data_IF_470737849495
#
_entry.id   IF_470737849495
#
_cell.length_a   1.000
_cell.length_b   1.000
_cell.length_c   1.000
_cell.angle_alpha   90.00
_cell.angle_beta   90.00
_cell.angle_gamma   90.00
#
_symmetry.space_group_name_H-M   'P 1'
#
loop_
_entity.id
_entity.type
_entity.pdbx_description
1 polymer ?
#
# COMPACT_ATOMS: atom_id res chain seq x y z
N UNK A 1 36.23 -65.31 -15.69
CA UNK A 1 36.17 -63.62 -15.51
C UNK A 1 35.09 -63.25 -15.26
N UNK A 2 34.25 -62.87 -13.48
CA UNK A 2 32.91 -62.34 -13.74
C UNK A 2 32.90 -60.87 -13.58
N UNK A 3 32.43 -60.64 -14.56
CA UNK A 3 32.16 -58.80 -14.64
C UNK A 3 31.17 -58.41 -13.49
N UNK A 4 31.51 -57.58 -12.76
CA UNK A 4 30.36 -57.30 -11.83
C UNK A 4 29.95 -55.65 -12.64
N UNK A 5 29.09 -55.44 -12.09
CA UNK A 5 27.70 -54.40 -12.84
C UNK A 5 28.01 -53.88 -11.57
N UNK A 6 28.73 -52.18 -11.68
CA UNK A 6 28.14 -51.29 -10.63
C UNK A 6 26.95 -50.64 -10.74
N UNK A 7 25.92 -50.61 -9.91
CA UNK A 7 24.95 -50.10 -9.88
C UNK A 7 25.56 -48.40 -9.67
N UNK A 8 25.22 -47.57 -10.06
CA UNK A 8 24.78 -46.03 -9.81
C UNK A 8 23.24 -45.78 -9.24
N UNK A 9 23.59 -45.76 -7.72
CA UNK A 9 22.53 -44.92 -7.24
C UNK A 9 22.05 -43.17 -7.22
N UNK A 10 21.57 -42.68 -8.42
CA UNK A 10 21.59 -41.28 -8.52
C UNK A 10 20.53 -40.71 -7.47
N UNK A 11 21.34 -40.15 -6.34
CA UNK A 11 20.59 -39.90 -5.26
C UNK A 11 19.49 -38.45 -5.83
N UNK A 12 18.62 -38.63 -6.67
CA UNK A 12 18.04 -36.99 -6.46
C UNK A 12 17.73 -36.29 -5.15
N UNK A 13 18.51 -35.07 -4.94
CA UNK A 13 17.93 -34.53 -3.62
C UNK A 13 16.68 -33.49 -3.77
N UNK A 14 15.69 -33.92 -3.20
CA UNK A 14 13.96 -33.56 -3.52
C UNK A 14 14.40 -31.67 -2.66
N UNK A 15 14.86 -30.77 -3.16
CA UNK A 15 15.36 -29.19 -2.57
C UNK A 15 13.67 -28.94 -2.63
N UNK A 16 12.92 -29.23 -1.56
CA UNK A 16 11.51 -28.42 -1.01
C UNK A 16 11.53 -27.13 -0.94
N UNK A 17 11.32 -26.52 -2.31
CA UNK A 17 11.37 -24.81 -1.63
C UNK A 17 9.87 -24.86 -1.42
N UNK A 18 10.42 -24.01 -0.16
CA UNK A 18 9.01 -23.44 0.83
C UNK A 18 8.47 -23.02 0.09
N UNK A 19 7.37 -22.48 0.08
CA UNK A 19 6.69 -21.22 -0.78
C UNK A 19 7.52 -20.19 -0.01
N UNK A 20 7.99 -19.27 -1.15
CA UNK A 20 8.32 -18.05 -0.47
C UNK A 20 6.79 -17.47 -0.38
N UNK A 21 7.47 -16.92 1.03
CA UNK A 21 6.17 -16.02 1.37
C UNK A 21 5.51 -14.73 0.69
N UNK A 22 4.65 -14.05 0.40
CA UNK A 22 4.31 -13.03 -0.55
C UNK A 22 4.67 -11.67 0.00
N UNK A 23 5.58 -11.63 -1.05
CA UNK A 23 6.22 -9.92 -0.14
C UNK A 23 5.31 -8.85 -0.90
N UNK A 24 5.48 -7.72 -0.50
CA UNK A 24 4.61 -6.64 -0.90
C UNK A 24 5.96 -5.77 -1.84
N UNK A 25 5.15 -5.09 -2.65
CA UNK A 25 6.31 -4.22 -3.53
C UNK A 25 5.45 -3.17 -3.79
N UNK A 26 5.42 -1.73 -3.91
CA UNK A 26 4.45 -1.24 -4.56
C UNK A 26 4.16 -0.83 -5.64
N UNK A 27 5.36 -1.07 -6.23
CA UNK A 27 5.44 -0.66 -8.21
C UNK A 27 5.28 -2.13 -8.64
N UNK A 28 4.91 -3.18 -8.00
CA UNK A 28 4.68 -4.55 -8.71
C UNK A 28 3.19 -4.50 -8.32
N UNK A 29 2.86 -4.41 -7.57
CA UNK A 29 1.26 -4.36 -7.18
C UNK A 29 0.38 -3.54 -7.31
N UNK A 30 0.57 -2.21 -7.52
CA UNK A 30 -0.45 -1.38 -7.99
C UNK A 30 0.30 -1.04 -9.40
N UNK A 31 1.11 -1.49 -10.05
CA UNK A 31 1.08 -0.98 -11.51
C UNK A 31 -0.55 -1.45 -12.56
N UNK A 32 -0.43 -0.53 -13.00
CA UNK A 32 -1.74 -0.86 -14.44
C UNK A 32 -3.11 -0.22 -13.15
N UNK A 33 -3.82 -0.94 -13.92
CA UNK A 33 -5.25 -0.22 -12.82
C UNK A 33 -5.83 -1.92 -11.93
N UNK A 34 -6.24 -0.97 -10.52
CA UNK A 34 -6.45 -1.14 -9.39
C UNK A 34 -7.97 -0.72 -8.78
N UNK A 35 -8.95 -1.21 -8.37
CA UNK A 35 -10.26 -1.11 -7.87
C UNK A 35 -9.88 -0.91 -6.04
N UNK A 36 -10.40 0.23 -5.27
CA UNK A 36 -10.90 -0.07 -4.17
C UNK A 36 -11.86 0.77 -3.64
N UNK A 37 -12.73 -0.15 -2.33
CA UNK A 37 -13.57 -0.10 -1.34
C UNK A 37 -13.33 1.05 0.01
N UNK A 38 -13.57 1.77 0.10
CA UNK A 38 -13.32 2.16 1.71
C UNK A 38 -14.35 3.10 2.39
N UNK A 39 -13.51 3.25 3.66
CA UNK A 39 -14.52 4.25 4.64
C UNK A 39 -13.52 5.11 5.57
N UNK A 40 -14.10 6.12 5.62
CA UNK A 40 -13.86 7.20 6.51
C UNK A 40 -14.46 7.52 8.10
N UNK A 41 -14.18 7.76 8.74
CA UNK A 41 -15.49 7.28 10.20
C UNK A 41 -14.37 8.02 11.30
N UNK A 42 -14.77 9.19 11.51
CA UNK A 42 -14.33 10.00 12.50
C UNK A 42 -15.22 10.49 13.93
N UNK A 43 -14.47 10.71 15.20
CA UNK A 43 -15.10 11.10 16.80
C UNK A 43 -16.11 11.79 16.88
N UNK A 44 -16.22 12.94 15.79
CA UNK A 44 -17.20 13.32 15.72
C UNK A 44 -18.46 12.89 15.04
N UNK A 45 -18.64 11.74 14.75
CA UNK A 45 -19.83 11.20 14.17
C UNK A 45 -19.65 11.52 12.56
N UNK A 46 -18.88 12.19 11.85
CA UNK A 46 -18.89 11.53 10.76
C UNK A 46 -18.13 10.25 10.06
N UNK A 47 -19.28 9.49 9.02
CA UNK A 47 -18.87 8.38 8.06
C UNK A 47 -18.88 8.48 7.21
N UNK A 48 -18.00 8.25 5.88
CA UNK A 48 -18.37 8.28 4.69
C UNK A 48 -18.05 7.02 3.74
N UNK A 49 -18.72 6.48 2.95
CA UNK A 49 -17.99 5.68 2.21
C UNK A 49 -17.43 5.80 1.20
N UNK A 50 -16.36 5.52 0.29
CA UNK A 50 -16.02 5.67 -0.97
C UNK A 50 -15.32 4.86 -1.96
N UNK A 51 -15.08 4.38 -2.95
CA UNK A 51 -14.75 4.14 -3.73
C UNK A 51 -13.54 4.75 -4.60
N UNK A 52 -12.74 4.23 -4.74
CA UNK A 52 -11.07 4.83 -5.68
C UNK A 52 -11.14 3.92 -6.85
N UNK A 53 -10.85 3.90 -8.04
CA UNK A 53 -10.18 3.69 -9.38
C UNK A 53 -8.78 4.15 -9.28
N UNK A 54 -7.66 3.68 -9.42
CA UNK A 54 -6.33 3.58 -9.40
C UNK A 54 -5.83 3.35 -10.55
N UNK A 55 -4.65 4.28 -11.41
CA UNK A 55 -3.73 3.96 -11.78
C UNK A 55 -2.20 3.81 -11.69
N UNK A 56 -1.49 3.26 -11.72
CA UNK A 56 -0.23 3.31 -11.33
C UNK A 56 0.75 2.64 -12.34
N UNK A 57 1.70 3.81 -12.31
CA UNK A 57 2.30 3.80 -13.45
C UNK A 57 3.96 3.61 -13.03
N UNK A 58 5.03 2.60 -13.57
CA UNK A 58 6.35 2.91 -13.34
C UNK A 58 6.91 2.81 -14.01
N UNK A 59 8.49 3.80 -13.58
CA UNK A 59 9.46 3.80 -14.74
C UNK A 59 10.55 3.53 -15.15
N UNK A 60 10.70 2.43 -13.40
CA UNK A 60 11.94 1.77 -12.92
C UNK A 60 12.62 2.40 -11.88
N UNK A 61 12.15 3.86 -11.44
CA UNK A 61 12.33 4.48 -10.30
C UNK A 61 11.38 5.04 -8.82
N UNK A 62 10.36 5.07 -10.11
CA UNK A 62 8.97 5.78 -9.76
C UNK A 62 8.31 5.68 -9.57
N UNK A 63 6.92 5.27 -8.58
CA UNK A 63 5.69 4.88 -8.84
C UNK A 63 5.07 5.96 -9.07
N UNK A 64 4.17 5.90 -9.83
CA UNK A 64 2.96 7.35 -9.60
C UNK A 64 1.74 6.73 -9.83
N UNK A 65 1.20 6.99 -8.51
CA UNK A 65 -0.63 6.67 -8.33
C UNK A 65 -1.47 7.30 -8.28
N UNK A 66 -1.91 7.42 -9.50
CA UNK A 66 -3.18 8.30 -9.78
C UNK A 66 -4.45 7.66 -8.99
N UNK A 67 -5.17 8.25 -7.77
CA UNK A 67 -6.25 7.70 -7.26
C UNK A 67 -7.35 8.34 -7.72
N UNK A 68 -8.68 8.13 -7.97
CA UNK A 68 -9.79 8.94 -8.37
C UNK A 68 -11.18 8.43 -7.35
N UNK A 69 -11.15 9.19 -6.46
CA UNK A 69 -12.66 9.35 -5.45
C UNK A 69 -13.84 9.07 -5.94
N UNK A 70 -14.54 8.15 -5.71
CA UNK A 70 -15.74 9.00 -5.41
C UNK A 70 -16.74 8.46 -4.18
N UNK A 71 -17.06 9.45 -3.44
CA UNK A 71 -17.62 9.43 -2.54
C UNK A 71 -19.17 8.89 -2.43
N UNK A 72 -19.80 8.64 -1.06
CA UNK A 72 -21.36 8.18 -1.11
C UNK A 72 -21.85 9.79 -0.94
N UNK A 73 -21.66 10.88 -1.04
CA UNK A 73 -21.95 12.11 -0.96
C UNK A 73 -22.38 12.95 -2.29
N UNK A 74 -21.62 12.22 -2.97
CA UNK A 74 -21.36 12.71 -4.63
C UNK A 74 -20.02 13.21 -5.34
N UNK A 75 -19.24 13.73 -3.74
CA UNK A 75 -18.11 14.56 -4.38
C UNK A 75 -17.38 13.94 -4.42
N UNK A 76 -16.24 13.93 -5.58
CA UNK A 76 -15.05 13.73 -6.40
C UNK A 76 -13.85 14.39 -5.75
N UNK A 77 -12.57 13.45 -5.85
CA UNK A 77 -11.43 13.82 -5.57
C UNK A 77 -10.47 13.32 -6.34
N UNK A 78 -9.11 13.87 -6.91
CA UNK A 78 -8.48 13.10 -7.19
C UNK A 78 -7.08 13.26 -6.48
N UNK A 79 -6.15 12.32 -6.26
CA UNK A 79 -5.20 12.54 -5.31
C UNK A 79 -4.28 11.69 -6.38
N UNK A 80 -2.81 12.11 -6.26
CA UNK A 80 -1.62 11.16 -6.89
C UNK A 80 -0.26 11.18 -6.23
N UNK A 81 -0.14 9.68 -5.42
CA UNK A 81 0.69 9.58 -4.88
C UNK A 81 2.24 9.65 -6.00
N UNK A 82 3.44 9.88 -5.37
CA UNK A 82 4.50 9.95 -5.79
C UNK A 82 5.20 8.60 -5.00
N UNK A 83 5.68 7.37 -5.27
CA UNK A 83 6.48 6.96 -4.43
C UNK A 83 8.19 7.04 -5.19
N UNK A 84 9.15 7.76 -4.44
CA UNK A 84 10.44 6.87 -5.37
C UNK A 84 11.28 5.84 -4.47
N UNK A 85 11.99 4.77 -5.24
CA UNK A 85 12.24 4.04 -4.53
C UNK A 85 13.67 4.49 -4.04
N UNK A 86 13.48 4.22 -3.17
CA UNK A 86 15.17 4.79 -2.04
C UNK A 86 15.96 3.46 -1.55
N UNK A 87 15.55 1.95 -1.75
CA UNK A 87 16.04 1.06 -1.61
C UNK A 87 15.31 -0.05 -1.75
N UNK A 88 15.70 -1.74 -1.82
CA UNK A 88 14.63 -2.61 -2.03
C UNK A 88 13.77 -2.89 -1.42
N UNK A 89 13.46 -1.86 0.01
CA UNK A 89 12.47 -1.85 1.62
C UNK A 89 12.04 -0.82 1.35
N UNK A 90 12.51 0.34 1.02
CA UNK A 90 12.12 1.26 1.23
C UNK A 90 11.75 2.86 0.24
N UNK A 91 10.75 3.32 0.29
CA UNK A 91 10.50 4.55 -0.87
C UNK A 91 10.10 5.98 0.05
N UNK A 92 10.35 7.10 -0.73
CA UNK A 92 10.21 8.73 -0.62
C UNK A 92 8.57 8.33 -0.85
N UNK A 93 7.61 8.90 -0.32
CA UNK A 93 6.47 9.43 -0.92
C UNK A 93 6.34 10.75 -0.31
N UNK A 94 5.83 11.74 -2.06
CA UNK A 94 5.11 12.89 -1.68
C UNK A 94 3.49 12.29 -2.53
N UNK A 95 2.54 13.37 -2.18
CA UNK A 95 1.41 13.71 -2.85
C UNK A 95 0.72 14.77 -2.14
N UNK A 96 0.36 15.96 -2.98
CA UNK A 96 -0.42 17.18 -2.89
C UNK A 96 -0.91 17.90 -2.02
N UNK A 97 -1.53 16.77 -1.37
CA UNK A 97 -2.28 17.66 0.21
C UNK A 97 -0.88 16.87 1.55
N UNK A 98 -0.01 15.96 1.38
CA UNK A 98 1.07 16.11 1.94
C UNK A 98 2.07 17.38 2.53
N UNK A 99 1.98 17.25 3.78
CA UNK A 99 3.40 18.27 4.04
C UNK A 99 4.42 17.88 4.05
N UNK A 100 5.58 18.19 2.81
CA UNK A 100 6.57 17.42 2.77
C UNK A 100 7.06 16.15 2.58
N UNK A 101 7.22 15.01 2.83
CA UNK A 101 7.65 13.82 2.32
C UNK A 101 7.41 12.25 3.10
N UNK A 102 6.85 11.81 2.64
CA UNK A 102 6.75 10.21 4.34
C UNK A 102 7.72 9.32 3.64
N UNK A 103 8.21 8.75 4.81
CA UNK A 103 9.43 7.20 4.54
C UNK A 103 8.03 6.15 4.49
N UNK A 104 8.17 5.35 3.58
CA UNK A 104 7.02 3.81 3.57
C UNK A 104 8.42 3.21 3.82
N UNK A 105 8.01 2.14 4.54
CA UNK A 105 9.08 0.84 5.46
C UNK A 105 8.12 -0.58 4.75
N UNK A 106 8.78 -1.38 4.24
CA UNK A 106 8.34 -2.51 4.29
C UNK A 106 9.21 -3.82 4.64
N UNK A 107 7.95 -4.63 5.03
CA UNK A 107 8.46 -6.11 5.87
C UNK A 107 7.67 -6.63 5.45
N UNK A 108 8.12 -7.88 4.68
CA UNK A 108 7.39 -9.03 3.77
C UNK A 108 6.13 -8.40 3.49
N UNK A 109 4.96 -8.45 4.11
CA UNK A 109 3.72 -8.26 3.16
C UNK A 109 3.13 -7.27 3.75
N UNK A 110 3.74 -6.28 4.46
CA UNK A 110 3.69 -4.87 5.01
C UNK A 110 3.79 -3.96 4.49
N UNK A 111 3.30 -3.06 4.45
CA UNK A 111 3.88 -1.62 4.55
C UNK A 111 3.75 -0.14 5.33
N UNK A 112 4.52 0.01 5.92
CA UNK A 112 4.42 1.52 7.02
C UNK A 112 4.65 2.80 6.53
N UNK A 113 3.77 3.31 7.04
CA UNK A 113 4.29 4.57 6.54
C UNK A 113 3.39 5.93 7.10
N UNK A 114 4.08 7.14 7.51
CA UNK A 114 3.37 8.50 8.08
C UNK A 114 3.42 9.50 7.50
N UNK A 115 2.56 10.33 7.54
CA UNK A 115 2.28 11.63 6.84
C UNK A 115 1.34 12.81 7.44
N UNK A 116 1.55 14.04 7.10
CA UNK A 116 0.69 14.95 8.11
C UNK A 116 -0.15 15.61 6.63
N UNK A 117 -1.35 16.10 6.79
CA UNK A 117 -2.17 16.53 5.68
C UNK A 117 -2.94 18.00 6.57
N UNK A 118 -2.87 18.75 5.42
CA UNK A 118 -3.67 19.53 5.62
C UNK A 118 -5.06 19.82 5.22
N UNK A 119 -5.93 19.47 5.68
CA UNK A 119 -7.55 18.96 5.53
C UNK A 119 -8.43 20.39 5.44
N UNK A 120 -8.23 21.53 5.68
CA UNK A 120 -8.66 23.02 5.99
C UNK A 120 -7.24 24.00 5.21
N UNK A 121 -6.74 23.94 3.48
CA UNK A 121 -5.75 24.83 3.52
C UNK A 121 -6.17 26.01 3.69
N UNK A 122 -5.83 27.55 4.33
CA UNK A 122 -6.00 28.69 4.49
C UNK A 122 -5.57 29.30 5.60
N UNK A 123 -5.90 30.27 6.89
CA UNK A 123 -5.65 31.08 7.29
C UNK A 123 -5.95 30.10 8.80
N UNK A 124 -6.56 29.05 8.91
CA UNK A 124 -6.64 28.28 9.84
C UNK A 124 -6.38 26.81 9.64
N UNK A 125 -5.11 26.48 9.28
CA UNK A 125 -4.83 24.87 8.75
C UNK A 125 -5.63 23.90 10.00
N UNK A 126 -5.66 23.31 8.71
CA UNK A 126 -5.87 21.78 10.17
C UNK A 126 -5.57 20.63 9.70
N UNK A 127 -3.95 20.77 10.77
CA UNK A 127 -2.91 19.42 10.21
C UNK A 127 -3.76 18.31 10.98
N UNK A 128 -3.26 16.81 10.57
CA UNK A 128 -3.93 16.05 11.00
C UNK A 128 -2.70 14.82 10.71
N UNK A 129 -2.68 13.82 11.32
CA UNK A 129 -1.38 12.82 11.07
C UNK A 129 -1.89 11.48 10.74
N UNK A 130 -1.61 11.03 9.94
CA UNK A 130 -2.18 9.58 9.71
C UNK A 130 -0.86 8.69 9.48
N UNK A 131 -1.14 7.53 10.19
CA UNK A 131 -0.38 6.06 10.15
C UNK A 131 -1.09 4.98 8.99
N UNK A 132 -0.25 4.78 8.22
CA UNK A 132 -1.33 3.69 7.25
C UNK A 132 -0.45 2.14 7.55
N UNK A 133 -0.92 1.63 7.39
CA UNK A 133 -0.25 -0.25 7.40
C UNK A 133 -1.38 -0.45 6.27
N UNK A 134 -0.47 -0.62 4.49
CA UNK A 134 -0.96 -1.91 3.97
C UNK A 134 -0.38 -3.25 3.88
N UNK A 135 -1.53 -3.63 4.18
CA UNK A 135 -1.32 -5.10 4.07
C UNK A 135 -1.80 -6.25 2.78
N UNK A 136 -0.82 -7.11 2.03
CA UNK A 136 -0.93 -7.87 1.59
C UNK A 136 -1.82 -9.39 1.72
N UNK A 137 -3.12 -9.57 1.44
CA UNK A 137 -3.46 -11.01 1.99
C UNK A 137 -3.24 -12.10 0.73
N UNK A 138 -3.76 -13.00 1.47
CA UNK A 138 -3.74 -14.40 0.81
C UNK A 138 -4.00 -14.93 -0.45
N UNK A 139 -5.16 -14.13 -0.54
CA UNK A 139 -6.27 -14.06 -1.66
C UNK A 139 -5.25 -12.92 -2.85
N UNK A 140 -4.29 -12.19 -2.67
CA UNK A 140 -4.08 -11.10 -3.20
C UNK A 140 -4.23 -9.90 -2.92
N UNK A 141 -5.32 -9.55 -2.65
CA UNK A 141 -5.67 -8.43 -1.92
C UNK A 141 -4.59 -7.59 -1.69
N UNK A 142 -4.68 -6.13 -1.21
CA UNK A 142 -4.64 -5.20 -0.08
C UNK A 142 -5.02 -4.62 0.66
N UNK A 143 -5.20 -4.56 2.00
CA UNK A 143 -6.01 -3.80 3.27
C UNK A 143 -5.00 -2.68 3.35
N UNK A 144 -5.52 -1.60 3.50
CA UNK A 144 -5.12 -0.36 4.29
C UNK A 144 -5.88 0.00 5.09
N UNK A 145 -5.12 -0.06 6.92
CA UNK A 145 -5.81 0.80 7.64
C UNK A 145 -4.60 1.87 7.82
N UNK A 146 -5.73 2.94 8.41
CA UNK A 146 -4.89 3.80 8.81
C UNK A 146 -5.92 4.67 10.37
N UNK A 147 -4.60 5.11 10.82
CA UNK A 147 -4.94 5.86 12.10
C UNK A 147 -5.12 7.13 11.94
N UNK A 148 -5.79 8.38 12.15
CA UNK A 148 -6.08 9.46 11.97
C UNK A 148 -5.50 9.98 13.13
N UNK A 149 -4.69 11.06 13.28
CA UNK A 149 -4.20 11.78 15.09
C UNK A 149 -4.56 13.70 14.83
N UNK A 150 -5.07 13.91 15.68
CA UNK A 150 -4.90 15.53 16.03
C UNK A 150 -4.15 16.44 17.36
N UNK A 151 -3.04 16.72 16.60
CA UNK A 151 -1.77 16.93 18.21
C UNK A 151 -1.71 15.67 19.28
N UNK A 152 -1.58 14.73 18.16
CA UNK A 152 -1.38 13.06 18.73
C UNK A 152 -2.47 12.09 19.73
N UNK A 153 -3.94 13.03 19.44
CA UNK A 153 -5.11 12.24 20.02
C UNK A 153 -5.84 11.22 18.29
N UNK A 154 -6.10 10.51 18.83
CA UNK A 154 -6.93 10.02 17.72
C UNK A 154 -8.06 10.43 17.53
N UNK A 155 -8.71 11.11 16.05
CA UNK A 155 -9.79 11.88 15.67
C UNK A 155 -10.54 10.74 14.52
N UNK A 156 -9.73 9.75 13.62
CA UNK A 156 -10.33 9.39 12.99
C UNK A 156 -9.94 7.89 12.53
N UNK A 157 -10.35 6.83 11.44
CA UNK A 157 -10.10 5.84 11.34
C UNK A 157 -10.18 6.05 9.60
N UNK A 158 -9.46 5.20 9.00
CA UNK A 158 -9.64 5.00 7.53
C UNK A 158 -9.26 3.27 6.99
N UNK A 159 -10.07 2.62 6.44
CA UNK A 159 -10.25 1.90 6.05
C UNK A 159 -10.33 1.58 4.98
N UNK A 160 -9.31 0.87 3.64
CA UNK A 160 -9.46 0.60 2.37
C UNK A 160 -9.07 -0.65 1.76
N UNK A 161 -9.62 -1.59 1.08
CA UNK A 161 -9.16 -2.79 0.61
C UNK A 161 -9.71 -2.77 -1.38
N UNK A 162 -8.13 -3.12 -1.53
CA UNK A 162 -7.74 -2.88 -2.96
C UNK A 162 -7.87 -4.27 -3.58
N UNK A 163 -8.38 -4.22 -4.78
CA UNK A 163 -8.11 -5.25 -5.48
C UNK A 163 -7.65 -4.75 -7.27
N UNK A 164 -7.19 -5.82 -7.70
CA UNK A 164 -6.78 -5.39 -9.46
C UNK A 164 -7.75 -6.15 -10.42
N UNK A 165 -8.31 -6.03 -10.73
CA UNK A 165 -8.73 -6.31 -12.32
C UNK A 165 -7.99 -7.85 -12.83
#
# INVERSE_FOLDING_TARGET
MKAVRFVLIAALGLVLALPARAELLLEEWFLGKTRAEGSFSAIDGTHRRFTVDLTGTWDGTTLRLREDFAYDDGERDTKTWIFEKTSERTYSGTREDVIGTTTVYLAGNEADFTYRVDLAPGEDPNIVRFFDKLVLNRDGTITNTALVTKFGVPVARVEVNFERD
#
